data_IF_348745507023
#
_entry.id   IF_348745507023
#
_cell.length_a   1.000
_cell.length_b   1.000
_cell.length_c   1.000
_cell.angle_alpha   90.00
_cell.angle_beta   90.00
_cell.angle_gamma   90.00
#
_symmetry.space_group_name_H-M   'P 1'
#
loop_
_entity.id
_entity.type
_entity.pdbx_description
1 polymer ?
#
# COMPACT_ATOMS: atom_id res chain seq x y z
N UNK A 1 40.99 0.09 2.44
CA UNK A 1 39.53 -0.02 3.05
C UNK A 1 38.79 -1.05 1.75
N UNK A 2 37.43 -2.09 2.06
CA UNK A 2 37.54 -2.96 1.02
C UNK A 2 36.18 -2.25 0.61
N UNK A 3 36.37 -1.55 -0.05
CA UNK A 3 35.01 -0.97 -1.60
C UNK A 3 34.05 -1.94 -1.84
N UNK A 4 35.10 -3.20 -2.40
CA UNK A 4 34.12 -4.61 -2.57
C UNK A 4 33.08 -4.85 -1.64
N UNK A 5 33.64 -4.98 -0.28
CA UNK A 5 32.64 -5.69 0.40
C UNK A 5 31.88 -4.94 1.13
N UNK A 6 31.94 -3.56 1.20
CA UNK A 6 31.18 -2.30 1.35
C UNK A 6 30.08 -2.23 0.53
N UNK A 7 30.25 -1.87 -1.01
CA UNK A 7 29.48 -2.00 -1.90
C UNK A 7 28.29 -3.35 -1.85
N UNK A 8 28.77 -4.52 -1.68
CA UNK A 8 27.91 -5.82 -1.27
C UNK A 8 26.83 -5.57 -0.01
N UNK A 9 27.84 -5.16 0.89
CA UNK A 9 26.66 -4.79 2.21
C UNK A 9 25.52 -3.88 2.03
N UNK A 10 25.90 -2.69 0.80
CA UNK A 10 24.95 -1.69 0.65
C UNK A 10 24.04 -2.45 -0.62
N UNK A 11 24.43 -2.92 -1.28
CA UNK A 11 23.60 -3.57 -2.79
C UNK A 11 22.90 -4.80 -2.20
N UNK A 12 23.23 -5.34 -0.68
CA UNK A 12 22.12 -6.33 -0.45
C UNK A 12 21.40 -5.48 0.75
N UNK A 13 21.64 -4.19 0.99
CA UNK A 13 20.22 -3.85 2.17
C UNK A 13 19.27 -2.98 1.05
N UNK A 14 20.00 -2.69 -0.31
CA UNK A 14 18.93 -1.83 -1.25
C UNK A 14 17.72 -3.14 -1.46
N UNK A 15 18.51 -4.40 -1.86
CA UNK A 15 17.41 -5.87 -2.29
C UNK A 15 16.88 -6.34 -1.27
N UNK A 16 17.14 -6.64 -0.09
CA UNK A 16 16.24 -7.02 1.65
C UNK A 16 15.16 -5.78 1.47
N UNK A 17 15.46 -4.45 1.27
CA UNK A 17 14.62 -3.42 1.46
C UNK A 17 13.55 -3.32 0.48
N UNK A 18 13.80 -3.59 -0.40
CA UNK A 18 12.99 -3.55 -1.84
C UNK A 18 12.02 -4.84 -2.12
N UNK A 19 12.54 -6.18 -1.53
CA UNK A 19 11.87 -6.97 -1.27
C UNK A 19 10.66 -6.73 -0.33
N UNK A 20 11.27 -6.49 0.68
CA UNK A 20 10.10 -6.46 2.13
C UNK A 20 8.94 -5.40 1.59
N UNK A 21 9.53 -4.24 0.75
CA UNK A 21 8.77 -3.09 0.68
C UNK A 21 7.58 -3.94 -0.43
N UNK A 22 8.22 -4.70 -1.57
CA UNK A 22 7.15 -5.59 -2.74
C UNK A 22 6.12 -6.46 -1.81
N UNK A 23 6.64 -6.42 -0.18
CA UNK A 23 5.79 -8.05 -0.01
C UNK A 23 4.23 -7.19 0.58
N UNK A 24 4.98 -5.76 1.30
CA UNK A 24 4.16 -4.97 1.70
C UNK A 24 3.00 -4.57 0.90
N UNK A 25 3.62 -3.81 -0.34
CA UNK A 25 2.69 -4.08 -1.42
C UNK A 25 1.61 -4.80 -1.47
N UNK A 26 1.90 -6.40 -1.92
CA UNK A 26 1.03 -7.02 -2.25
C UNK A 26 0.04 -7.51 -1.03
N UNK A 27 0.57 -6.95 0.49
CA UNK A 27 -0.29 -7.21 1.09
C UNK A 27 -1.39 -6.32 1.08
N UNK A 28 -1.15 -4.81 0.95
CA UNK A 28 -2.01 -3.84 0.93
C UNK A 28 -2.94 -3.96 -0.23
N UNK A 29 -2.64 -4.70 -1.26
CA UNK A 29 -3.17 -4.74 -2.94
C UNK A 29 -3.98 -5.70 -2.08
N UNK A 30 -3.74 -6.97 -1.71
CA UNK A 30 -4.67 -7.93 -1.12
C UNK A 30 -6.00 -7.23 -0.23
N UNK A 31 -5.54 -6.68 1.36
CA UNK A 31 -6.32 -6.21 1.65
C UNK A 31 -7.79 -4.89 0.74
N UNK A 32 -7.03 -4.41 -0.12
CA UNK A 32 -7.35 -3.43 -1.03
C UNK A 32 -8.98 -3.78 -1.53
N UNK A 33 -8.34 -5.31 -2.08
CA UNK A 33 -9.37 -5.79 -2.81
C UNK A 33 -10.59 -6.63 -1.73
N UNK A 34 -10.10 -6.85 -0.62
CA UNK A 34 -11.08 -7.72 0.04
C UNK A 34 -12.03 -6.37 0.69
N UNK A 35 -11.62 -5.37 0.97
CA UNK A 35 -12.22 -4.12 1.33
C UNK A 35 -13.12 -4.12 0.24
N UNK A 36 -12.63 -3.83 -1.02
CA UNK A 36 -13.70 -3.16 -2.16
C UNK A 36 -14.75 -4.86 -2.31
N UNK A 37 -14.24 -5.56 -1.95
CA UNK A 37 -15.40 -6.76 -2.27
C UNK A 37 -16.01 -6.75 -1.05
N UNK A 38 -15.92 -6.21 0.18
CA UNK A 38 -16.74 -6.25 1.13
C UNK A 38 -17.62 -5.12 1.26
N UNK A 39 -17.38 -4.01 0.50
CA UNK A 39 -18.32 -2.58 0.61
C UNK A 39 -19.08 -2.94 -0.64
N UNK A 40 -18.60 -3.61 -1.99
CA UNK A 40 -19.96 -3.91 -2.55
C UNK A 40 -20.75 -4.89 -2.17
N UNK A 41 -20.40 -6.44 -1.48
CA UNK A 41 -21.33 -6.93 -0.16
C UNK A 41 -22.02 -6.34 0.29
N UNK A 42 -21.87 -5.18 0.90
CA UNK A 42 -22.57 -4.48 1.64
C UNK A 42 -23.43 -3.61 1.03
N UNK A 43 -23.58 -3.01 -0.28
CA UNK A 43 -24.22 -2.58 -1.00
C UNK A 43 -25.11 -4.18 -1.33
N UNK A 44 -25.02 -4.55 -1.64
CA UNK A 44 -25.94 -5.82 -2.08
C UNK A 44 -27.25 -5.98 -0.79
N UNK A 45 -26.10 -5.96 0.34
CA UNK A 45 -27.10 -6.21 1.46
C UNK A 45 -28.05 -5.34 1.97
N UNK A 46 -28.01 -4.03 1.58
CA UNK A 46 -28.37 -3.02 1.53
C UNK A 46 -29.59 -2.24 0.92
N UNK A 47 -29.56 -3.04 -0.43
CA UNK A 47 -30.76 -3.32 -1.16
C UNK A 47 -31.88 -4.03 -0.72
N UNK A 48 -31.54 -5.63 0.34
CA UNK A 48 -32.64 -6.10 1.09
C UNK A 48 -33.17 -5.37 2.16
N UNK A 49 -32.34 -4.11 2.55
CA UNK A 49 -33.21 -3.30 3.62
C UNK A 49 -34.38 -2.61 2.79
N UNK A 50 -34.25 -1.96 2.02
CA UNK A 50 -34.96 -1.18 1.24
C UNK A 50 -36.17 -1.46 0.76
N UNK A 51 -35.87 -2.71 0.24
CA UNK A 51 -37.01 -3.48 -0.75
C UNK A 51 -37.77 -5.11 -0.51
N UNK A 52 -37.54 -5.27 1.35
CA UNK A 52 -38.22 -6.59 2.02
C UNK A 52 -39.57 -6.75 1.11
N UNK A 53 -39.63 -8.36 0.98
CA UNK A 53 -41.07 -8.85 0.77
C UNK A 53 -42.04 -9.27 1.73
N UNK A 54 -42.17 -7.64 2.14
CA UNK A 54 -43.75 -7.75 3.06
C UNK A 54 -45.22 -8.08 2.26
N UNK A 55 -45.46 -9.45 2.95
CA UNK A 55 -46.79 -10.00 2.58
C UNK A 55 -47.96 -9.18 2.87
N UNK A 56 -49.00 -8.67 2.41
CA UNK A 56 -50.01 -7.87 2.58
C UNK A 56 -50.92 -7.80 4.18
N UNK A 57 -50.43 -8.97 4.93
CA UNK A 57 -50.72 -8.47 6.06
C UNK A 57 -49.66 -7.68 7.12
N UNK A 58 -48.67 -7.39 6.73
CA UNK A 58 -48.09 -6.19 7.17
C UNK A 58 -48.52 -4.67 7.43
N UNK A 59 -49.30 -4.75 8.38
CA UNK A 59 -49.98 -3.23 8.77
C UNK A 59 -49.73 -2.93 10.27
N UNK A 60 -50.35 -1.63 10.25
CA UNK A 60 -50.85 -0.99 11.65
C UNK A 60 -48.83 -0.82 12.53
N UNK A 61 -49.04 -0.62 13.97
CA UNK A 61 -47.77 -0.05 14.49
C UNK A 61 -46.51 -0.86 14.54
N UNK A 62 -46.72 -1.93 14.18
CA UNK A 62 -45.66 -3.12 13.69
C UNK A 62 -45.07 -3.44 13.07
N UNK A 63 -45.96 -2.51 11.38
CA UNK A 63 -45.45 -2.56 10.32
C UNK A 63 -44.70 -0.92 10.53
N UNK A 64 -44.92 -0.19 11.26
CA UNK A 64 -44.50 1.32 10.84
C UNK A 64 -43.20 1.34 11.94
N UNK A 65 -43.43 0.59 13.40
CA UNK A 65 -41.57 0.73 13.82
C UNK A 65 -40.60 -0.47 13.27
N UNK A 66 -41.19 -1.28 12.42
CA UNK A 66 -40.25 -2.05 11.66
C UNK A 66 -39.84 -1.30 10.30
N UNK A 67 -40.48 -0.62 9.49
CA UNK A 67 -39.30 0.40 8.26
C UNK A 67 -38.96 1.50 9.23
N UNK A 68 -39.29 2.35 10.69
CA UNK A 68 -38.24 3.09 10.98
C UNK A 68 -36.85 2.25 11.65
N UNK A 69 -36.89 1.06 11.46
CA UNK A 69 -35.79 0.49 12.19
C UNK A 69 -35.02 0.66 11.06
N UNK A 70 -35.43 -0.07 9.40
CA UNK A 70 -34.79 -0.39 8.47
C UNK A 70 -34.43 1.11 7.70
N UNK A 71 -34.77 1.84 7.83
CA UNK A 71 -34.77 3.09 7.58
C UNK A 71 -33.66 3.72 8.63
N UNK A 72 -33.60 3.60 9.95
CA UNK A 72 -32.37 3.76 10.39
C UNK A 72 -31.31 2.73 10.32
N UNK A 73 -31.29 1.50 10.04
CA UNK A 73 -30.24 0.89 9.32
C UNK A 73 -29.72 0.89 8.17
N UNK A 74 -30.43 1.61 6.91
CA UNK A 74 -30.06 2.03 6.13
C UNK A 74 -29.15 3.32 5.84
N UNK A 75 -29.54 4.13 6.53
CA UNK A 75 -28.86 5.44 6.59
C UNK A 75 -27.08 5.39 7.62
N UNK A 76 -27.46 3.91 8.51
CA UNK A 76 -26.12 3.69 9.30
C UNK A 76 -25.00 2.69 7.59
N UNK A 77 -25.56 2.63 7.77
CA UNK A 77 -24.81 1.20 6.08
C UNK A 77 -24.57 2.61 5.33
N UNK A 78 -25.50 3.71 4.77
CA UNK A 78 -25.37 4.68 3.63
C UNK A 78 -23.82 5.17 4.55
N UNK A 79 -24.06 5.73 5.72
CA UNK A 79 -22.60 6.38 6.51
C UNK A 79 -21.22 5.50 6.23
N UNK A 80 -21.56 4.00 6.76
CA UNK A 80 -19.93 2.96 6.71
C UNK A 80 -19.69 2.82 5.13
N UNK A 81 -20.66 2.75 4.54
CA UNK A 81 -20.24 2.24 2.93
C UNK A 81 -19.63 3.32 1.77
N UNK A 82 -20.05 4.84 2.54
CA UNK A 82 -19.96 5.78 1.47
C UNK A 82 -18.75 6.12 1.94
N UNK A 83 -18.31 6.89 3.42
CA UNK A 83 -17.39 7.44 3.69
C UNK A 83 -16.18 6.30 4.32
N UNK A 84 -16.79 5.21 5.80
CA UNK A 84 -15.75 4.74 5.99
C UNK A 84 -14.89 3.89 5.22
N UNK A 85 -15.52 3.59 4.27
CA UNK A 85 -14.44 2.30 3.24
C UNK A 85 -14.06 3.30 2.00
N UNK A 86 -14.75 4.56 1.85
CA UNK A 86 -13.70 4.57 0.90
C UNK A 86 -12.64 5.64 1.66
N UNK A 87 -12.62 6.07 2.94
CA UNK A 87 -11.51 6.39 3.99
C UNK A 87 -10.26 5.26 3.76
N UNK A 88 -11.09 4.35 4.22
CA UNK A 88 -9.78 3.32 4.21
C UNK A 88 -9.19 3.12 2.70
N UNK A 89 -9.74 2.92 1.60
CA UNK A 89 -9.47 2.54 0.50
C UNK A 89 -8.61 3.69 -0.17
N UNK A 90 -8.86 5.18 -0.11
CA UNK A 90 -7.95 5.94 -0.10
C UNK A 90 -6.63 5.88 0.55
N UNK A 91 -6.32 5.53 2.10
CA UNK A 91 -5.34 5.57 2.73
C UNK A 91 -4.51 4.40 2.18
N UNK A 92 -5.31 2.94 1.79
CA UNK A 92 -4.54 2.36 1.02
C UNK A 92 -3.86 2.41 0.11
N UNK A 93 -4.32 2.96 -0.97
CA UNK A 93 -4.09 3.34 -1.93
C UNK A 93 -3.16 4.45 -2.13
N UNK A 94 -3.27 5.41 -1.18
CA UNK A 94 -2.19 6.45 -0.78
C UNK A 94 -0.60 5.91 -0.22
N UNK A 95 -0.93 4.82 0.71
CA UNK A 95 0.24 3.72 1.19
C UNK A 95 1.14 3.45 -0.13
N UNK A 96 0.21 2.19 -0.65
CA UNK A 96 0.63 1.76 -2.01
C UNK A 96 1.70 2.08 -3.07
N UNK A 97 0.92 4.00 -3.32
CA UNK A 97 1.84 4.87 -4.09
C UNK A 97 3.13 5.10 -3.33
N UNK A 98 2.71 5.31 -2.16
CA UNK A 98 4.52 5.68 -1.58
C UNK A 98 5.49 4.90 -1.32
N UNK A 99 4.91 3.52 -1.52
CA UNK A 99 5.92 2.26 -1.37
C UNK A 99 6.44 2.04 -2.66
N UNK A 100 5.51 2.38 -3.73
CA UNK A 100 6.00 1.94 -5.15
C UNK A 100 7.20 3.27 -5.36
N UNK A 101 6.44 4.46 -4.76
CA UNK A 101 8.17 5.53 -5.12
C UNK A 101 9.20 5.11 -4.62
N UNK A 102 9.33 4.62 -3.19
CA UNK A 102 10.29 3.99 -2.38
C UNK A 102 11.28 2.98 -3.58
N UNK A 103 10.31 2.10 -3.73
CA UNK A 103 10.67 0.95 -4.76
C UNK A 103 11.14 1.74 -5.86
N UNK A 104 11.02 2.79 -6.57
CA UNK A 104 11.44 3.55 -7.45
C UNK A 104 12.81 4.29 -7.02
N UNK A 105 13.15 4.96 -5.97
CA UNK A 105 14.11 5.14 -5.78
C UNK A 105 15.27 4.35 -5.43
N UNK A 106 14.77 3.79 -4.22
CA UNK A 106 16.27 2.32 -4.66
C UNK A 106 16.71 1.51 -5.81
N UNK A 107 15.80 1.54 -6.85
CA UNK A 107 16.00 1.48 -7.93
C UNK A 107 17.03 2.03 -9.01
N UNK A 108 16.81 3.77 -8.52
CA UNK A 108 17.62 4.40 -8.68
C UNK A 108 19.07 3.98 -7.71
N UNK A 109 19.08 3.64 -7.18
CA UNK A 109 20.39 3.46 -6.06
C UNK A 109 20.97 1.90 -6.71
N UNK A 110 20.29 1.00 -7.10
CA UNK A 110 20.70 -0.32 -7.41
C UNK A 110 21.77 0.16 -8.94
N UNK A 111 21.42 1.14 -9.52
CA UNK A 111 22.08 1.82 -11.04
C UNK A 111 23.47 2.75 -10.54
N UNK A 112 23.29 3.07 -9.27
CA UNK A 112 24.52 3.98 -8.92
C UNK A 112 25.26 2.81 -8.11
N UNK A 113 25.22 1.37 -7.46
CA UNK A 113 25.41 0.22 -7.16
C UNK A 113 26.31 -0.46 -8.29
N UNK A 114 25.82 -0.45 -9.46
CA UNK A 114 26.37 -0.75 -10.78
C UNK A 114 27.51 0.33 -11.13
N UNK A 115 26.97 1.06 -11.18
CA UNK A 115 28.40 2.38 -11.36
C UNK A 115 28.98 2.35 -10.32
N UNK A 116 29.24 1.68 -9.18
CA UNK A 116 30.52 1.87 -8.33
C UNK A 116 31.29 0.92 -8.57
N UNK A 117 30.39 -0.27 -8.74
CA UNK A 117 31.09 -1.96 -9.14
C UNK A 117 32.32 -2.34 -10.56
N UNK A 118 31.72 -1.01 -11.76
CA UNK A 118 32.26 -0.63 -12.47
C UNK A 118 33.85 0.33 -12.50
N UNK A 119 33.48 1.00 -11.51
CA UNK A 119 34.81 1.84 -10.96
C UNK A 119 35.68 1.21 -9.79
N UNK A 120 35.18 -0.25 -8.84
CA UNK A 120 35.96 -0.56 -8.33
C UNK A 120 36.82 -1.67 -8.89
N UNK A 121 36.17 -1.72 -10.55
CA UNK A 121 36.57 -3.09 -11.26
C UNK A 121 38.23 -2.27 -11.99
N UNK A 122 37.79 -1.37 -12.19
CA UNK A 122 39.29 -0.61 -12.84
C UNK A 122 40.38 0.02 -12.19
N UNK A 123 40.45 -0.49 -10.55
CA UNK A 123 41.26 -0.27 -9.78
C UNK A 123 41.57 1.48 -9.33
N UNK A 124 42.85 1.66 -9.28
CA UNK A 124 43.55 2.80 -8.61
C UNK A 124 43.03 3.83 -9.50
N UNK A 125 43.34 4.21 -10.52
CA UNK A 125 42.38 5.08 -11.44
C UNK A 125 41.16 6.20 -11.03
N UNK A 126 40.09 4.99 -10.62
CA UNK A 126 39.29 5.48 -10.50
C UNK A 126 38.73 5.13 -8.57
N UNK A 127 39.21 5.25 -7.99
CA UNK A 127 39.14 4.97 -6.00
C UNK A 127 38.55 6.00 -5.88
N UNK A 128 39.08 7.44 -6.02
CA UNK A 128 38.04 8.34 -5.33
C UNK A 128 36.70 8.69 -6.01
N UNK A 129 36.73 8.06 -7.49
CA UNK A 129 35.17 7.80 -7.91
C UNK A 129 34.20 6.90 -7.55
N UNK A 130 34.87 5.59 -7.31
CA UNK A 130 34.28 4.61 -6.43
C UNK A 130 33.44 5.20 -5.06
N UNK A 131 34.73 5.80 -4.11
CA UNK A 131 34.24 6.42 -2.83
C UNK A 131 33.10 7.27 -2.89
N UNK A 132 32.93 8.22 -3.91
CA UNK A 132 31.93 8.86 -4.10
C UNK A 132 30.54 8.58 -4.08
N UNK A 133 30.74 7.55 -5.15
CA UNK A 133 29.60 6.86 -5.67
C UNK A 133 28.87 5.48 -4.14
N UNK A 134 29.73 5.15 -3.48
CA UNK A 134 29.14 4.52 -2.10
C UNK A 134 29.22 5.32 -1.28
N UNK A 135 29.32 6.88 -1.48
CA UNK A 135 28.86 7.68 -0.16
C UNK A 135 27.35 8.52 -0.94
N UNK A 136 26.96 8.30 -1.86
CA UNK A 136 25.80 8.51 -2.54
C UNK A 136 24.58 7.68 -2.23
N UNK A 137 25.02 6.31 -2.31
CA UNK A 137 24.17 5.14 -2.02
C UNK A 137 24.24 5.00 -0.74
N UNK A 138 25.18 5.37 0.34
CA UNK A 138 24.72 5.24 2.04
C UNK A 138 23.70 6.51 2.45
N UNK A 139 24.12 7.47 2.19
CA UNK A 139 22.92 9.18 1.68
C UNK A 139 21.90 8.37 1.65
N UNK A 140 21.67 7.98 0.33
CA UNK A 140 20.25 7.28 -0.26
C UNK A 140 19.44 6.31 0.12
N UNK A 141 20.62 5.36 1.19
CA UNK A 141 19.65 4.40 2.29
C UNK A 141 19.26 5.29 3.42
N UNK A 142 20.15 6.31 3.55
CA UNK A 142 19.91 6.84 5.01
C UNK A 142 18.47 7.84 5.30
N UNK A 143 17.91 8.01 4.01
CA UNK A 143 17.32 9.22 3.78
C UNK A 143 15.97 8.60 4.08
N UNK A 144 15.42 7.52 4.35
CA UNK A 144 13.97 6.36 4.26
C UNK A 144 14.37 6.12 6.06
N UNK A 145 15.39 5.96 7.05
CA UNK A 145 15.16 5.70 8.09
C UNK A 145 14.54 6.89 8.88
#
# INVERSE_FOLDING_TARGET
MDLAGELNNLTSSITSQRSNIAADIQRLETALSDIKREQETGFQEKKTLTEPELGASWKGTRADSFDEDREAASEKMDQILHYDFSMYISSIESKISTLQNQIAALTALDIVSNEAEDLIRKGEDAIDSAISKLGEIRKGLASWL
#
